data_IF_778241164833
#
_entry.id   IF_778241164833
#
_cell.length_a   1.000
_cell.length_b   1.000
_cell.length_c   1.000
_cell.angle_alpha   90.00
_cell.angle_beta   90.00
_cell.angle_gamma   90.00
#
_symmetry.space_group_name_H-M   'P 1'
#
loop_
_entity.id
_entity.type
_entity.pdbx_description
1 polymer ?
#
# COMPACT_ATOMS: atom_id res chain seq x y z
N UNK A 1 -4.87 -4.72 -21.59
CA UNK A 1 -3.40 -3.96 -21.49
C UNK A 1 -3.14 -4.91 -20.17
N UNK A 2 -3.72 -4.29 -19.29
CA UNK A 2 -3.08 -4.15 -18.03
C UNK A 2 -3.66 -5.89 -17.33
N UNK A 3 -4.82 -6.28 -17.52
CA UNK A 3 -4.89 -8.28 -17.71
C UNK A 3 -3.65 -9.05 -18.11
N UNK A 4 -3.12 -8.65 -18.36
CA UNK A 4 -1.76 -8.80 -19.46
C UNK A 4 -0.55 -9.17 -18.75
N UNK A 5 -0.19 -7.68 -18.52
CA UNK A 5 0.65 -6.97 -17.87
C UNK A 5 0.85 -7.70 -16.05
N UNK A 6 -0.48 -7.98 -15.62
CA UNK A 6 -0.51 -7.85 -14.28
C UNK A 6 -0.16 -9.99 -14.47
N UNK A 7 -0.33 -10.39 -15.07
CA UNK A 7 -0.08 -12.07 -15.64
C UNK A 7 1.29 -12.07 -15.64
N UNK A 8 1.80 -11.56 -15.86
CA UNK A 8 3.31 -11.32 -16.36
C UNK A 8 4.36 -11.13 -15.28
N UNK A 9 3.44 -10.94 -14.01
CA UNK A 9 3.91 -10.03 -12.94
C UNK A 9 3.20 -11.18 -11.44
N UNK A 10 2.74 -11.94 -11.69
CA UNK A 10 2.39 -12.85 -10.67
C UNK A 10 3.14 -13.75 -9.66
N UNK A 11 4.42 -14.11 -10.60
CA UNK A 11 5.59 -14.72 -9.60
C UNK A 11 6.47 -13.69 -8.66
N UNK A 12 5.93 -12.24 -8.71
CA UNK A 12 6.70 -11.51 -7.83
C UNK A 12 5.69 -11.78 -6.14
N UNK A 13 4.48 -11.76 -7.13
CA UNK A 13 2.94 -11.87 -5.32
C UNK A 13 3.50 -13.76 -5.47
N UNK A 14 4.66 -14.64 -5.22
CA UNK A 14 4.14 -15.82 -5.23
C UNK A 14 5.46 -15.81 -3.48
N UNK A 15 5.97 -14.77 -3.25
CA UNK A 15 6.81 -14.82 -2.61
C UNK A 15 6.33 -14.89 -1.34
N UNK A 16 6.50 -15.72 -0.28
CA UNK A 16 6.18 -16.25 0.59
C UNK A 16 6.48 -15.62 1.70
N UNK A 17 7.00 -14.47 2.03
CA UNK A 17 7.30 -13.21 2.62
C UNK A 17 7.03 -12.18 2.37
N UNK A 18 5.85 -11.26 1.42
CA UNK A 18 5.60 -10.72 1.24
C UNK A 18 5.06 -9.22 2.38
N UNK A 19 6.01 -7.99 2.85
CA UNK A 19 4.68 -7.10 3.16
C UNK A 19 4.02 -6.80 2.50
N UNK A 20 2.58 -6.44 3.27
CA UNK A 20 1.28 -5.69 2.85
C UNK A 20 1.47 -4.42 1.77
N UNK A 21 2.72 -3.42 2.11
CA UNK A 21 2.94 -2.29 1.30
C UNK A 21 3.85 -3.12 0.35
N UNK A 22 4.01 -4.09 0.17
CA UNK A 22 4.62 -4.06 -0.95
C UNK A 22 3.54 -4.70 -2.21
N UNK A 23 2.57 -5.82 -1.78
CA UNK A 23 1.49 -6.02 -2.47
C UNK A 23 0.97 -5.19 -2.97
N UNK A 24 0.60 -3.99 -2.26
CA UNK A 24 -0.10 -2.75 -2.13
C UNK A 24 0.72 -1.86 -3.31
N UNK A 25 1.88 -1.99 -3.63
CA UNK A 25 2.77 -1.18 -4.57
C UNK A 25 2.96 -1.80 -5.73
N UNK A 26 2.96 -2.95 -5.70
CA UNK A 26 2.42 -3.89 -6.81
C UNK A 26 0.99 -4.16 -7.65
N UNK A 27 0.09 -3.84 -6.83
CA UNK A 27 -1.33 -4.12 -7.25
C UNK A 27 -1.63 -2.54 -7.53
N UNK A 28 -1.50 -1.61 -6.93
CA UNK A 28 -2.48 -0.41 -6.96
C UNK A 28 -2.05 0.40 -8.17
N UNK A 29 -1.28 0.67 -9.05
CA UNK A 29 -1.16 0.75 -10.80
C UNK A 29 -1.88 0.11 -11.58
N UNK A 30 -2.93 -1.16 -11.15
CA UNK A 30 -3.26 -1.78 -12.06
C UNK A 30 -5.31 -1.49 -11.99
N UNK A 31 -5.66 -1.56 -13.14
CA UNK A 31 -7.08 -1.51 -12.71
C UNK A 31 -7.92 -2.25 -12.14
N UNK A 32 -8.60 -2.42 -11.17
CA UNK A 32 -9.74 -3.54 -10.23
C UNK A 32 -10.39 -4.67 -11.21
N UNK A 33 -10.81 -4.37 -12.44
CA UNK A 33 -11.00 -5.45 -13.20
C UNK A 33 -10.07 -6.55 -13.74
N UNK A 34 -8.87 -5.81 -13.85
CA UNK A 34 -7.34 -6.76 -13.88
C UNK A 34 -7.22 -7.77 -13.17
N UNK A 35 -6.76 -6.83 -11.69
CA UNK A 35 -6.92 -8.02 -10.80
C UNK A 35 -7.63 -8.67 -10.38
N UNK A 36 -9.20 -8.82 -10.61
CA UNK A 36 -10.35 -9.53 -10.26
C UNK A 36 -10.13 -10.60 -10.81
N UNK A 37 -9.87 -10.44 -12.55
CA UNK A 37 -9.67 -11.53 -13.07
C UNK A 37 -8.02 -12.40 -13.19
N UNK A 38 -6.98 -12.02 -12.83
CA UNK A 38 -6.34 -12.17 -12.43
C UNK A 38 -6.51 -13.39 -11.37
N UNK A 39 -7.23 -12.69 -10.10
CA UNK A 39 -7.00 -13.34 -9.09
C UNK A 39 -8.63 -14.73 -9.20
N UNK A 40 -9.18 -14.79 -10.02
CA UNK A 40 -9.80 -15.71 -10.28
C UNK A 40 -9.24 -17.08 -11.31
N UNK A 41 -8.61 -16.19 -12.47
CA UNK A 41 -7.76 -17.08 -13.06
C UNK A 41 -6.58 -17.74 -12.18
N UNK A 42 -5.88 -17.58 -11.26
CA UNK A 42 -4.58 -17.91 -10.71
C UNK A 42 -4.53 -19.11 -10.07
N UNK A 43 -4.05 -20.05 -10.76
CA UNK A 43 -3.96 -21.71 -10.03
C UNK A 43 -2.74 -21.27 -8.84
N UNK A 44 -2.06 -20.68 -8.67
CA UNK A 44 -1.33 -20.09 -7.51
C UNK A 44 -2.49 -19.91 -6.50
N UNK A 45 -2.41 -20.89 -5.12
CA UNK A 45 -3.11 -20.56 -4.10
C UNK A 45 -2.61 -18.78 -3.39
N UNK A 46 -1.38 -18.86 -3.02
CA UNK A 46 -0.22 -17.44 -2.53
C UNK A 46 -0.60 -16.61 -3.39
N UNK A 47 -0.54 -16.57 -4.69
CA UNK A 47 -0.82 -15.25 -5.42
C UNK A 47 -2.71 -15.11 -5.34
N UNK A 48 -3.36 -16.22 -5.61
CA UNK A 48 -4.72 -15.50 -5.50
C UNK A 48 -4.88 -15.27 -4.21
N UNK A 49 -4.95 -15.80 -2.72
CA UNK A 49 -4.85 -14.97 -1.46
C UNK A 49 -4.49 -13.80 -1.85
N UNK A 50 -3.37 -13.15 -2.51
CA UNK A 50 -2.42 -11.83 -2.26
C UNK A 50 -3.58 -10.85 -2.90
N UNK A 51 -3.87 -11.22 -4.10
CA UNK A 51 -5.06 -10.79 -4.76
C UNK A 51 -5.98 -10.23 -4.34
N UNK A 52 -6.45 -11.13 -3.67
CA UNK A 52 -8.08 -11.15 -2.98
C UNK A 52 -7.29 -10.21 -1.74
N UNK A 53 -6.50 -10.24 -0.57
CA UNK A 53 -6.25 -9.77 0.42
C UNK A 53 -6.18 -8.13 -0.01
N UNK A 54 -5.37 -7.69 -1.38
CA UNK A 54 -5.26 -6.13 -1.83
C UNK A 54 -7.17 -5.92 -2.04
N UNK A 55 -8.13 -6.29 -2.40
CA UNK A 55 -9.10 -6.21 -3.39
C UNK A 55 -10.03 -5.72 -2.01
N UNK A 56 -9.82 -7.20 -1.43
CA UNK A 56 -10.85 -6.51 0.45
C UNK A 56 -10.40 -5.54 1.36
N UNK A 57 -9.16 -5.66 1.45
CA UNK A 57 -8.55 -4.72 2.63
C UNK A 57 -8.05 -3.94 1.85
N UNK A 58 -6.12 -4.32 1.45
CA UNK A 58 -5.46 -3.35 1.22
C UNK A 58 -5.46 -1.93 0.79
N UNK A 59 -6.73 -1.62 -0.40
CA UNK A 59 -6.68 -0.90 -1.00
C UNK A 59 -7.74 0.14 -0.33
N UNK A 60 -8.15 -0.22 0.67
CA UNK A 60 -8.80 0.39 1.52
C UNK A 60 -8.21 0.75 2.74
N UNK A 61 -7.05 0.73 3.34
CA UNK A 61 -6.40 1.75 4.15
C UNK A 61 -5.56 2.80 3.76
N UNK A 62 -5.94 3.88 4.35
CA UNK A 62 -5.70 5.31 4.23
C UNK A 62 -4.95 5.86 5.72
N UNK A 63 -3.72 7.12 5.54
CA UNK A 63 -4.17 7.15 6.70
C UNK A 63 -4.85 8.26 7.67
N UNK A 64 -4.69 8.22 8.75
CA UNK A 64 -5.72 8.91 9.73
C UNK A 64 -5.16 10.32 9.37
N UNK A 65 -3.61 10.77 9.28
CA UNK A 65 -3.19 11.83 9.11
C UNK A 65 -3.21 12.03 7.48
N UNK A 66 -3.83 13.65 7.05
CA UNK A 66 -3.75 13.84 5.68
C UNK A 66 -2.52 15.28 5.55
N UNK A 67 -2.32 16.25 4.32
CA UNK A 67 -1.38 17.12 4.31
C UNK A 67 -1.24 18.10 5.14
N UNK A 68 -2.52 18.49 5.14
CA UNK A 68 -3.05 19.92 6.13
C UNK A 68 -2.42 19.81 7.89
N UNK A 69 -3.20 18.67 8.28
CA UNK A 69 -2.26 17.61 9.82
C UNK A 69 -0.88 17.84 9.69
N UNK A 70 -0.07 17.20 8.68
CA UNK A 70 1.51 17.40 8.75
C UNK A 70 2.10 18.75 8.32
N UNK A 71 1.52 19.52 8.10
CA UNK A 71 1.62 21.02 7.83
C UNK A 71 1.89 21.85 9.43
N UNK A 72 0.56 21.24 9.72
CA UNK A 72 0.44 21.73 11.46
C UNK A 72 1.41 21.21 12.24
N UNK A 73 1.73 19.97 12.03
CA UNK A 73 3.08 19.51 12.75
C UNK A 73 4.84 19.76 12.50
N UNK A 74 4.48 21.20 11.49
CA UNK A 74 5.76 21.87 11.09
C UNK A 74 6.78 21.35 10.04
N UNK A 75 5.37 20.23 8.98
CA UNK A 75 6.42 20.00 8.02
C UNK A 75 5.78 20.70 6.74
N UNK A 76 7.00 21.03 6.38
CA UNK A 76 7.12 22.14 5.25
C UNK A 76 6.15 21.31 3.51
N UNK A 77 5.11 22.29 2.86
CA UNK A 77 4.64 21.57 1.76
C UNK A 77 6.23 21.30 0.77
N UNK A 78 5.87 20.04 0.05
CA UNK A 78 6.61 19.71 -0.84
C UNK A 78 6.72 18.57 -1.20
N UNK A 79 7.96 17.98 -2.35
CA UNK A 79 8.27 16.51 -1.91
C UNK A 79 8.01 15.32 -1.00
N UNK A 80 8.76 16.40 0.32
CA UNK A 80 9.12 16.11 1.51
C UNK A 80 7.96 15.39 1.99
N UNK A 81 6.81 16.13 1.84
CA UNK A 81 5.73 16.06 2.59
C UNK A 81 5.07 14.69 2.35
N UNK A 82 5.08 14.60 0.89
CA UNK A 82 4.79 13.65 -0.35
C UNK A 82 5.43 12.18 0.40
N UNK A 83 6.61 11.99 0.51
CA UNK A 83 7.20 11.02 1.41
C UNK A 83 6.55 11.03 2.22
N UNK A 84 6.88 11.38 3.14
CA UNK A 84 5.85 11.26 4.57
C UNK A 84 5.01 10.38 4.26
N UNK A 85 3.84 11.22 3.83
CA UNK A 85 2.69 10.35 3.55
C UNK A 85 2.71 8.98 3.27
N UNK A 86 3.73 8.53 2.05
CA UNK A 86 3.85 7.60 1.13
C UNK A 86 4.43 6.70 2.83
N UNK A 87 5.61 6.80 3.79
CA UNK A 87 5.85 6.33 4.39
C UNK A 87 5.46 6.05 5.71
N UNK A 88 3.80 6.78 6.07
CA UNK A 88 3.00 6.75 6.70
C UNK A 88 2.45 5.58 6.31
N UNK A 89 2.03 5.81 4.72
CA UNK A 89 0.87 4.90 4.40
C UNK A 89 1.21 3.37 4.34
N UNK A 90 2.85 2.89 4.06
CA UNK A 90 3.60 1.58 4.27
C UNK A 90 3.45 1.27 5.44
N UNK A 91 3.87 2.37 6.47
CA UNK A 91 3.84 1.70 8.18
C UNK A 91 1.91 1.12 8.22
N UNK A 92 1.26 1.80 7.76
CA UNK A 92 -0.23 1.38 8.07
C UNK A 92 -0.65 -0.36 7.74
N UNK A 93 -0.32 0.34 6.17
CA UNK A 93 -0.33 -1.07 5.48
C UNK A 93 0.31 -2.50 6.22
N UNK A 94 1.51 -2.58 6.59
CA UNK A 94 2.32 -3.06 7.24
C UNK A 94 2.59 -3.47 8.99
N UNK A 95 1.16 -2.85 9.74
CA UNK A 95 1.14 -2.51 11.20
C UNK A 95 1.38 -1.83 12.13
N UNK A 96 2.70 -1.61 10.88
CA UNK A 96 3.81 -0.71 12.35
C UNK A 96 2.78 0.37 12.91
N UNK A 97 2.11 0.72 12.52
CA UNK A 97 1.06 1.88 12.95
C UNK A 97 -0.21 1.94 12.93
N UNK A 98 -1.42 2.01 13.57
CA UNK A 98 -2.15 1.55 14.11
C UNK A 98 -3.46 2.61 14.01
N UNK A 99 -2.84 3.63 14.70
CA UNK A 99 -4.00 4.72 15.14
C UNK A 99 -2.91 6.13 15.14
N UNK A 100 -3.86 7.16 14.89
CA UNK A 100 -3.46 8.74 14.57
C UNK A 100 -2.76 9.07 15.40
N UNK A 101 -2.08 8.78 16.79
CA UNK A 101 -1.11 8.76 17.35
C UNK A 101 0.39 8.24 16.98
N UNK A 102 0.07 6.90 16.85
CA UNK A 102 1.67 6.72 15.90
C UNK A 102 1.71 6.77 14.96
N UNK A 103 0.82 7.27 13.58
CA UNK A 103 1.35 8.18 12.68
C UNK A 103 1.68 9.45 12.93
N UNK A 104 1.43 10.18 13.79
CA UNK A 104 1.69 11.48 14.08
C UNK A 104 3.23 11.12 14.84
N UNK A 105 3.53 10.71 15.89
CA UNK A 105 4.65 9.94 16.53
C UNK A 105 6.01 9.68 14.91
N UNK A 106 5.34 8.96 14.02
CA UNK A 106 6.25 8.48 13.18
C UNK A 106 6.36 9.61 11.93
N UNK A 107 5.65 10.88 11.91
CA UNK A 107 5.44 11.66 11.19
C UNK A 107 6.92 12.70 11.48
N UNK A 108 6.45 13.35 13.41
CA UNK A 108 7.84 13.71 13.90
C UNK A 108 9.10 13.12 13.65
N UNK A 109 9.29 11.93 14.03
CA UNK A 109 10.43 10.84 13.82
C UNK A 109 11.10 11.43 12.30
N UNK A 110 10.67 11.80 11.34
CA UNK A 110 10.63 12.00 9.72
C UNK A 110 10.91 13.10 9.74
N UNK A 111 10.48 14.11 9.97
CA UNK A 111 11.08 15.63 10.07
C UNK A 111 12.35 15.93 9.93
N UNK A 112 12.55 16.08 8.46
CA UNK A 112 13.97 16.54 8.41
C UNK A 112 14.98 17.30 9.38
#
# INVERSE_FOLDING_TARGET
RDTLRLKSQLHLLDKSFLKYSEIYSLLHEYDLLAIQSNAIASESSVVCSNLKLFLTKLRYVKTSLNGEELKRLGISAGPELGKILQILHKAKLDGEVKNKAEEEKLALLLKP
#
